data_IF_803019791406
#
_entry.id   IF_803019791406
#
_cell.length_a   1.000
_cell.length_b   1.000
_cell.length_c   1.000
_cell.angle_alpha   90.00
_cell.angle_beta   90.00
_cell.angle_gamma   90.00
#
_symmetry.space_group_name_H-M   'P 1'
#
loop_
_entity.id
_entity.type
_entity.pdbx_description
1 polymer ?
#
# COMPACT_ATOMS: atom_id res chain seq x y z
N UNK A 1 -13.26 10.46 -29.88
CA UNK A 1 -13.94 11.11 -28.42
C UNK A 1 -12.64 11.57 -27.44
N UNK A 2 -12.19 12.22 -26.92
CA UNK A 2 -11.33 12.41 -25.78
C UNK A 2 -11.80 12.29 -24.58
N UNK A 3 -11.24 11.47 -23.63
CA UNK A 3 -11.80 11.02 -22.44
C UNK A 3 -11.54 12.13 -22.04
N UNK A 4 -12.46 12.57 -20.75
CA UNK A 4 -12.39 13.68 -20.15
C UNK A 4 -11.21 13.04 -18.87
N UNK A 5 -10.60 13.89 -18.28
CA UNK A 5 -9.86 14.08 -16.99
C UNK A 5 -10.65 12.94 -15.87
N UNK A 6 -11.48 13.17 -15.64
CA UNK A 6 -12.67 12.44 -14.68
C UNK A 6 -12.52 10.92 -15.07
N UNK A 7 -12.97 10.45 -16.25
CA UNK A 7 -12.89 9.06 -16.55
C UNK A 7 -11.55 8.30 -17.24
N UNK A 8 -10.08 9.38 -17.27
CA UNK A 8 -9.22 8.36 -17.16
C UNK A 8 -8.71 8.22 -15.88
N UNK A 9 -8.85 9.06 -14.87
CA UNK A 9 -8.53 9.21 -13.44
C UNK A 9 -9.35 7.91 -12.91
N UNK A 10 -10.56 7.67 -13.35
CA UNK A 10 -11.50 6.27 -12.65
C UNK A 10 -11.10 5.39 -13.00
N UNK A 11 -10.51 4.88 -14.54
CA UNK A 11 -10.24 3.98 -15.18
C UNK A 11 -9.11 3.51 -14.88
N UNK A 12 -7.84 4.42 -14.37
CA UNK A 12 -6.46 4.25 -13.80
C UNK A 12 -6.80 3.86 -12.46
N UNK A 13 -7.53 4.07 -11.96
CA UNK A 13 -7.84 4.05 -10.47
C UNK A 13 -8.18 2.67 -10.28
N UNK A 14 -9.58 2.13 -11.27
CA UNK A 14 -9.71 0.65 -11.25
C UNK A 14 -8.37 -0.05 -11.54
N UNK A 15 -7.54 0.04 -12.65
CA UNK A 15 -6.26 -0.50 -13.14
C UNK A 15 -4.93 -1.17 -11.61
N UNK A 16 -5.26 0.34 -10.98
CA UNK A 16 -4.69 0.08 -9.68
C UNK A 16 -5.15 -0.76 -8.74
N UNK A 17 -6.51 -0.84 -8.36
CA UNK A 17 -7.04 -2.20 -7.76
C UNK A 17 -7.19 -3.05 -7.88
N UNK A 18 -7.35 -3.50 -9.31
CA UNK A 18 -6.81 -4.65 -9.79
C UNK A 18 -5.33 -5.47 -9.48
N UNK A 19 -4.41 -4.29 -9.42
CA UNK A 19 -3.22 -4.56 -9.21
C UNK A 19 -3.02 -4.85 -7.78
N UNK A 20 -3.78 -4.52 -6.97
CA UNK A 20 -3.54 -4.70 -5.32
C UNK A 20 -4.15 -5.79 -5.25
N UNK A 21 -5.19 -6.34 -5.43
CA UNK A 21 -5.67 -7.24 -5.38
C UNK A 21 -4.99 -8.58 -5.63
N UNK A 22 -4.06 -8.53 -6.71
CA UNK A 22 -3.43 -9.47 -7.44
C UNK A 22 -2.15 -9.68 -6.39
N UNK A 23 -1.87 -8.74 -5.90
CA UNK A 23 -0.80 -8.81 -4.38
C UNK A 23 -0.90 -9.45 -3.19
N UNK A 24 -2.70 -9.73 -2.79
CA UNK A 24 -3.13 -10.00 -1.57
C UNK A 24 -2.37 -11.02 -1.18
N UNK A 25 -2.39 -12.23 -0.45
CA UNK A 25 -1.76 -12.92 0.20
C UNK A 25 -3.71 -14.03 0.43
N UNK A 26 -3.47 -15.31 -0.23
CA UNK A 26 -4.22 -16.21 -0.31
C UNK A 26 -5.10 -16.47 1.36
N UNK A 27 -6.13 -16.44 1.24
CA UNK A 27 -6.66 -16.48 2.30
C UNK A 27 -7.05 -17.65 2.91
N UNK A 28 -5.92 -18.50 3.46
CA UNK A 28 -5.94 -19.70 4.09
C UNK A 28 -4.97 -19.92 5.18
N UNK A 29 -5.35 -20.39 5.36
CA UNK A 29 -4.75 -21.47 6.76
C UNK A 29 -4.78 -21.23 8.06
N UNK A 30 -3.74 -21.14 9.10
CA UNK A 30 -3.85 -20.64 10.28
C UNK A 30 -4.10 -18.97 10.36
N UNK A 31 -3.22 -18.17 9.42
CA UNK A 31 -2.97 -16.68 9.06
C UNK A 31 -4.50 -16.38 8.33
N UNK A 32 -5.72 -17.03 8.55
CA UNK A 32 -7.02 -16.19 7.64
C UNK A 32 -6.94 -15.08 7.90
N UNK A 33 -7.51 -14.83 9.23
CA UNK A 33 -8.23 -13.62 10.16
C UNK A 33 -7.06 -12.57 9.61
N UNK A 34 -5.48 -12.80 9.93
CA UNK A 34 -5.10 -11.52 9.46
C UNK A 34 -4.82 -11.26 8.17
N UNK A 35 -4.78 -12.06 7.29
CA UNK A 35 -5.07 -11.61 5.75
C UNK A 35 -6.25 -11.44 5.70
N UNK A 36 -7.72 -11.33 6.36
CA UNK A 36 -8.48 -10.64 5.88
C UNK A 36 -8.76 -9.46 6.61
N UNK A 37 -7.92 -9.24 7.80
CA UNK A 37 -7.86 -7.75 7.87
C UNK A 37 -7.30 -6.90 7.13
N UNK A 38 -5.93 -7.63 6.79
CA UNK A 38 -5.15 -6.88 5.81
C UNK A 38 -5.73 -6.22 4.84
N UNK A 39 -6.76 -7.25 3.91
CA UNK A 39 -7.48 -7.06 3.03
C UNK A 39 -8.69 -5.78 3.31
N UNK A 40 -9.35 -5.98 4.19
CA UNK A 40 -10.11 -5.17 5.01
C UNK A 40 -9.78 -4.14 4.42
N UNK A 41 -8.49 -3.60 5.66
CA UNK A 41 -7.45 -2.07 5.23
C UNK A 41 -7.04 -1.47 3.86
N UNK A 42 -7.07 -2.59 3.29
CA UNK A 42 -6.19 -2.17 1.91
C UNK A 42 -6.83 -1.61 0.89
N UNK A 43 -8.47 -2.53 1.07
CA UNK A 43 -9.27 -2.55 0.12
C UNK A 43 -10.52 -1.92 0.70
N UNK A 44 -10.25 -0.78 1.48
CA UNK A 44 -10.88 0.34 2.07
C UNK A 44 -11.56 1.56 1.09
N UNK A 45 -10.69 1.21 -0.12
CA UNK A 45 -11.27 2.57 -1.00
C UNK A 45 -9.90 3.59 -0.46
N UNK A 46 -9.94 4.52 -1.30
CA UNK A 46 -9.50 5.69 -1.76
C UNK A 46 -9.20 6.63 -3.20
N UNK A 47 -8.47 7.74 -3.37
CA UNK A 47 -7.57 7.67 -4.67
C UNK A 47 -7.09 6.93 -5.08
N UNK A 48 -6.03 6.04 -4.45
CA UNK A 48 -4.57 5.42 -5.03
C UNK A 48 -4.02 6.03 -5.50
N UNK A 49 -3.75 8.06 -5.45
CA UNK A 49 -2.75 8.52 -5.85
C UNK A 49 -1.67 7.93 -5.97
N UNK A 50 -1.01 7.56 -4.89
CA UNK A 50 0.75 7.05 -4.97
C UNK A 50 0.71 6.30 -5.66
N UNK A 51 0.33 5.42 -6.16
CA UNK A 51 0.39 4.02 -6.94
C UNK A 51 0.49 4.67 -7.95
N UNK A 52 -0.80 5.30 -8.66
CA UNK A 52 -0.91 6.01 -9.58
C UNK A 52 0.40 7.19 -10.13
N UNK A 53 0.89 7.72 -9.38
CA UNK A 53 1.83 9.00 -9.48
C UNK A 53 3.01 8.09 -9.55
N UNK A 54 3.12 6.89 -8.89
CA UNK A 54 4.32 5.71 -9.67
C UNK A 54 4.54 5.65 -10.61
N UNK A 55 3.44 5.12 -10.81
CA UNK A 55 3.31 4.79 -12.40
C UNK A 55 3.32 5.40 -13.51
N UNK A 56 2.83 6.58 -13.42
CA UNK A 56 3.02 8.02 -14.40
C UNK A 56 4.19 8.17 -14.54
N UNK A 57 5.25 8.28 -12.93
CA UNK A 57 6.51 8.95 -13.40
C UNK A 57 7.28 7.80 -13.80
N UNK A 58 6.82 6.35 -13.45
CA UNK A 58 8.16 4.94 -14.38
C UNK A 58 7.44 5.02 -15.80
N UNK A 59 6.48 5.71 -16.44
CA UNK A 59 6.23 5.82 -17.67
C UNK A 59 6.91 6.99 -17.73
N UNK A 60 7.34 7.78 -17.83
CA UNK A 60 7.46 9.20 -17.96
C UNK A 60 9.00 8.79 -18.23
N UNK A 61 9.89 8.18 -17.48
CA UNK A 61 11.07 7.62 -17.77
C UNK A 61 11.08 6.30 -18.79
N UNK A 62 10.17 6.46 -19.25
CA UNK A 62 10.84 5.39 -20.16
C UNK A 62 10.38 3.57 -20.16
N UNK A 63 9.95 3.63 -18.71
CA UNK A 63 9.35 2.09 -18.24
C UNK A 63 8.23 1.50 -18.30
N UNK A 64 8.89 0.48 -19.21
CA UNK A 64 7.67 -0.51 -19.49
C UNK A 64 7.68 -1.93 -18.94
N UNK A 65 6.65 -2.31 -18.90
CA UNK A 65 5.92 -3.69 -18.57
C UNK A 65 5.40 -3.60 -17.19
N UNK A 66 5.69 -4.71 -16.00
CA UNK A 66 5.02 -5.01 -14.92
C UNK A 66 5.84 -5.23 -14.19
N UNK A 67 7.15 -4.72 -14.43
CA UNK A 67 8.28 -4.51 -12.89
C UNK A 67 7.79 -3.42 -11.89
N UNK A 68 7.22 -2.40 -12.51
CA UNK A 68 6.79 -1.29 -11.65
C UNK A 68 5.08 -1.95 -10.35
N UNK A 69 4.62 -3.06 -10.89
CA UNK A 69 3.30 -3.20 -9.93
C UNK A 69 3.62 -3.72 -8.56
N UNK A 70 4.67 -4.34 -8.51
CA UNK A 70 5.26 -4.72 -6.97
C UNK A 70 5.33 -3.50 -5.77
N UNK A 71 5.76 -2.54 -6.85
CA UNK A 71 5.88 -1.57 -5.76
C UNK A 71 4.84 -0.12 -5.32
N UNK A 72 3.91 -0.50 -6.67
CA UNK A 72 2.72 -0.18 -6.38
C UNK A 72 2.00 -0.36 -5.30
N UNK A 73 1.67 -2.04 -5.84
CA UNK A 73 1.06 -2.53 -4.25
C UNK A 73 1.92 -2.01 -3.22
N UNK A 74 3.02 -2.29 -3.28
CA UNK A 74 3.77 -2.16 -2.13
C UNK A 74 3.62 -0.56 -1.39
N UNK A 75 4.10 0.21 -1.57
CA UNK A 75 3.55 1.84 -1.57
C UNK A 75 2.38 1.73 -1.04
N UNK A 76 1.34 1.13 -1.23
CA UNK A 76 -0.22 1.70 -1.05
C UNK A 76 -0.46 0.76 0.07
N UNK A 77 0.32 -0.55 0.01
CA UNK A 77 0.35 -1.57 1.70
C UNK A 77 1.02 -0.53 2.93
N UNK A 78 2.02 0.20 2.51
CA UNK A 78 3.05 1.32 3.46
C UNK A 78 1.80 2.14 4.01
N UNK A 79 1.31 2.77 3.37
CA UNK A 79 0.39 3.91 3.25
C UNK A 79 -0.63 3.20 4.37
N UNK A 80 -1.74 2.13 4.07
CA UNK A 80 -2.57 1.49 4.64
C UNK A 80 -1.87 1.15 6.17
N UNK A 81 -1.12 0.34 6.39
CA UNK A 81 -0.38 0.35 7.61
C UNK A 81 -0.11 1.31 8.76
N UNK A 82 -0.15 2.43 8.08
CA UNK A 82 0.23 3.53 8.83
C UNK A 82 -1.55 4.15 9.16
N UNK A 83 -2.12 4.02 8.40
CA UNK A 83 -3.62 4.50 8.64
C UNK A 83 -4.00 3.53 9.34
N UNK A 84 -3.74 2.36 9.46
CA UNK A 84 -4.38 1.28 10.60
C UNK A 84 -3.87 1.71 11.68
N UNK A 85 -2.98 1.63 11.90
CA UNK A 85 -2.26 1.92 13.64
C UNK A 85 -2.37 3.24 13.85
N UNK A 86 -2.61 4.47 12.81
CA UNK A 86 -2.92 6.32 13.63
C UNK A 86 -4.68 5.90 13.77
N UNK A 87 -5.24 4.83 13.55
CA UNK A 87 -6.41 4.65 13.95
C UNK A 87 -6.51 3.76 15.21
N UNK A 88 -5.40 3.67 15.96
CA UNK A 88 -5.82 2.58 17.25
C UNK A 88 -5.86 3.33 18.42
N UNK A 89 -6.57 2.65 19.21
CA UNK A 89 -6.88 4.07 20.70
C UNK A 89 -5.42 4.45 21.24
N UNK A 90 -4.40 3.89 21.22
CA UNK A 90 -3.36 4.49 21.92
C UNK A 90 -2.94 5.75 20.58
N UNK A 91 -3.51 5.78 19.69
CA UNK A 91 -3.00 6.83 18.60
C UNK A 91 -4.41 8.42 18.40
N UNK A 92 -4.89 7.67 17.23
CA UNK A 92 -5.62 9.06 16.93
C UNK A 92 -7.41 8.64 17.29
N UNK A 93 -7.33 7.22 18.13
CA UNK A 93 -8.63 6.75 18.40
C UNK A 93 -10.26 6.61 17.74
N UNK A 94 -9.92 6.65 16.23
CA UNK A 94 -10.93 6.42 15.39
C UNK A 94 -11.45 5.06 14.95
N UNK A 95 -12.75 5.32 15.26
CA UNK A 95 -13.66 4.33 14.90
C UNK A 95 -13.92 4.15 13.81
N UNK A 96 -14.28 5.35 12.83
CA UNK A 96 -14.45 4.86 11.36
C UNK A 96 -13.32 5.76 10.71
N UNK A 97 -13.22 5.39 9.21
CA UNK A 97 -12.27 5.85 8.57
C UNK A 97 -13.09 5.56 7.23
N UNK A 98 -12.91 6.63 5.88
CA UNK A 98 -13.61 6.73 4.96
C UNK A 98 -15.14 6.56 4.84
N UNK A 99 -16.15 6.48 5.93
CA UNK A 99 -17.08 6.18 6.25
C UNK A 99 -17.28 4.37 6.54
N UNK A 100 -16.16 3.66 6.88
CA UNK A 100 -16.01 2.16 7.65
C UNK A 100 -15.91 2.11 8.35
N UNK A 101 -16.44 1.23 9.48
CA UNK A 101 -15.23 0.76 10.94
C UNK A 101 -13.67 0.37 10.66
N UNK A 102 -13.33 1.28 11.45
CA UNK A 102 -11.57 0.95 11.48
C UNK A 102 -11.00 -0.45 11.62
N UNK A 103 -10.43 -1.18 11.48
CA UNK A 103 -9.26 -2.35 11.24
C UNK A 103 -9.89 -2.79 12.93
N UNK A 104 -9.34 -2.08 13.32
CA UNK A 104 -9.40 -2.27 15.77
C UNK A 104 -11.16 -2.76 15.60
N UNK A 105 -11.74 -1.98 15.37
CA UNK A 105 -13.30 -1.57 15.94
C UNK A 105 -13.97 -3.46 15.08
N UNK A 106 -13.47 -3.51 14.08
CA UNK A 106 -14.28 -4.72 13.21
C UNK A 106 -13.50 -6.07 13.99
N UNK A 107 -12.33 -6.14 14.11
CA UNK A 107 -11.32 -7.49 14.33
C UNK A 107 -10.84 -7.38 15.70
N UNK A 108 -11.15 -6.30 16.41
CA UNK A 108 -10.06 -5.93 17.74
C UNK A 108 -8.73 -5.34 17.65
N UNK A 109 -8.73 -4.74 18.97
CA UNK A 109 -7.62 -4.42 18.77
C UNK A 109 -5.96 -4.87 18.60
N UNK A 110 -5.92 -5.98 19.07
CA UNK A 110 -4.86 -6.94 19.09
C UNK A 110 -4.54 -6.79 17.58
N UNK A 111 -5.55 -7.54 16.67
CA UNK A 111 -5.26 -8.16 15.15
C UNK A 111 -5.47 -6.42 14.52
N UNK A 112 -5.70 -5.69 14.89
CA UNK A 112 -5.33 -4.18 14.55
C UNK A 112 -4.14 -4.09 14.48
N UNK A 113 -3.49 -3.87 15.18
CA UNK A 113 -1.83 -4.12 15.97
C UNK A 113 -1.16 -4.90 14.19
N UNK A 114 -1.89 -6.18 14.97
CA UNK A 114 -1.10 -7.24 13.68
C UNK A 114 -1.13 -6.94 12.77
N UNK A 115 -2.44 -6.84 12.10
CA UNK A 115 -3.10 -6.98 10.65
C UNK A 115 -1.78 -5.56 10.05
N UNK A 116 -1.43 -4.31 10.59
CA UNK A 116 -0.51 -3.57 10.93
C UNK A 116 1.03 -3.43 10.15
N UNK A 117 1.22 -4.45 11.28
CA UNK A 117 2.58 -4.94 10.78
C UNK A 117 2.96 -6.13 9.90
N UNK A 118 1.77 -6.72 10.22
CA UNK A 118 1.79 -7.78 8.39
C UNK A 118 1.98 -7.22 7.60
N UNK A 119 1.02 -5.97 7.30
CA UNK A 119 0.85 -5.05 6.04
C UNK A 119 2.58 -4.44 5.87
N UNK A 120 2.72 -4.01 6.77
CA UNK A 120 3.89 -3.18 6.77
C UNK A 120 5.62 -4.52 6.03
N UNK A 121 5.15 -5.09 7.08
CA UNK A 121 6.68 -6.11 6.27
C UNK A 121 6.02 -7.00 4.70
N UNK A 122 4.64 -7.13 4.39
CA UNK A 122 4.57 -7.86 3.12
C UNK A 122 4.42 -6.84 2.18
N UNK A 123 4.82 -5.43 2.50
CA UNK A 123 4.47 -4.38 1.51
C UNK A 123 6.58 -4.86 1.34
N UNK A 124 7.22 -5.29 1.70
CA UNK A 124 8.86 -4.88 1.65
C UNK A 124 9.07 -7.04 0.78
N UNK A 125 8.08 -7.62 1.25
CA UNK A 125 8.11 -9.02 0.28
C UNK A 125 7.18 -8.97 -1.11
N UNK A 126 6.50 -7.88 -1.42
CA UNK A 126 5.31 -7.37 -2.09
C UNK A 126 6.72 -6.96 -2.95
N UNK A 127 7.21 -5.62 -2.84
CA UNK A 127 8.49 -4.81 -3.72
C UNK A 127 9.28 -5.81 -3.97
N UNK A 128 9.64 -6.89 -3.52
CA UNK A 128 10.91 -8.01 -3.62
C UNK A 128 10.46 -8.46 -5.18
N UNK A 129 9.06 -9.11 -5.12
CA UNK A 129 9.04 -9.40 -6.03
C UNK A 129 9.11 -8.77 -7.61
N UNK A 130 9.27 -7.55 -7.45
CA UNK A 130 10.10 -7.22 -9.03
C UNK A 130 11.55 -7.19 -9.70
N UNK A 131 12.09 -8.34 -8.75
CA UNK A 131 13.35 -8.79 -9.56
C UNK A 131 12.69 -9.92 -10.39
N UNK A 132 12.09 -10.45 -9.72
CA UNK A 132 11.11 -11.91 -11.04
C UNK A 132 10.57 -11.10 -12.24
N UNK A 133 10.32 -9.79 -12.40
CA UNK A 133 9.45 -9.08 -13.57
C UNK A 133 10.49 -8.03 -14.71
N UNK A 134 12.06 -8.03 -13.78
CA UNK A 134 12.56 -7.02 -14.58
C UNK A 134 13.84 -7.51 -15.06
N UNK A 135 14.16 -7.34 -16.37
CA UNK A 135 15.85 -7.57 -16.88
C UNK A 135 16.73 -7.10 -16.41
N UNK A 136 16.90 -5.58 -15.75
CA UNK A 136 17.24 -4.48 -15.18
C UNK A 136 17.67 -4.46 -13.72
N UNK A 137 18.47 -5.92 -12.90
CA UNK A 137 18.54 -6.13 -11.33
C UNK A 137 19.36 -4.92 -11.00
N UNK A 138 20.03 -4.23 -11.60
CA UNK A 138 20.54 -3.41 -10.94
C UNK A 138 19.53 -1.91 -10.75
N UNK A 139 18.68 -1.46 -11.47
CA UNK A 139 17.65 -0.75 -11.29
C UNK A 139 16.59 -0.50 -9.82
N UNK A 140 16.44 -2.44 -10.38
CA UNK A 140 15.40 -2.71 -9.03
C UNK A 140 16.02 -3.13 -7.96
N UNK A 141 17.66 -3.29 -7.49
CA UNK A 141 17.83 -3.28 -6.21
C UNK A 141 17.81 -1.78 -6.31
N UNK A 142 18.17 -0.75 -6.87
CA UNK A 142 18.36 0.61 -6.47
C UNK A 142 16.99 1.02 -5.71
N UNK A 143 16.03 0.66 -6.49
CA UNK A 143 14.57 1.22 -6.49
C UNK A 143 13.91 0.73 -5.04
N UNK A 144 14.79 -0.69 -4.87
CA UNK A 144 14.51 -1.47 -3.42
C UNK A 144 14.94 -0.87 -2.26
N UNK A 145 15.63 -0.05 -2.44
CA UNK A 145 16.63 0.32 -1.20
C UNK A 145 16.37 1.82 -1.09
N UNK A 146 15.90 2.47 -2.42
CA UNK A 146 15.29 4.04 -2.24
C UNK A 146 13.66 3.38 -1.48
N UNK A 147 12.88 2.60 -1.67
CA UNK A 147 11.42 2.17 -1.16
C UNK A 147 11.66 1.61 0.40
N UNK A 148 12.81 0.69 0.84
CA UNK A 148 12.65 0.54 2.14
C UNK A 148 13.60 1.67 2.87
N UNK A 149 14.27 2.34 2.74
CA UNK A 149 14.66 3.71 3.02
C UNK A 149 13.68 4.67 3.60
N UNK A 150 12.85 4.96 2.66
CA UNK A 150 11.80 5.86 2.56
C UNK A 150 10.52 5.58 3.63
N UNK A 151 10.60 4.05 3.41
CA UNK A 151 9.48 3.43 4.03
C UNK A 151 9.57 3.13 5.98
N UNK A 152 11.05 3.57 6.08
CA UNK A 152 11.87 2.94 7.03
C UNK A 152 12.04 4.37 8.27
N UNK A 153 12.52 4.38 9.04
CA UNK A 153 12.80 5.27 10.09
C UNK A 153 12.70 6.47 9.68
N UNK A 154 13.37 7.08 8.87
CA UNK A 154 13.39 8.55 8.03
C UNK A 154 12.46 9.03 7.85
N UNK A 155 10.92 8.12 7.53
CA UNK A 155 9.90 8.72 7.75
C UNK A 155 9.13 9.33 8.54
N UNK A 156 9.22 8.77 9.81
CA UNK A 156 8.73 9.56 11.26
C UNK A 156 9.05 10.83 11.30
N UNK A 157 10.21 11.46 10.87
CA UNK A 157 10.62 12.81 10.68
C UNK A 157 9.28 13.76 10.27
N UNK A 158 8.68 13.45 9.59
CA UNK A 158 7.16 13.91 8.43
C UNK A 158 6.22 14.39 9.77
N UNK A 159 6.17 13.17 10.72
CA UNK A 159 5.04 13.55 11.23
C UNK A 159 5.11 13.97 12.90
N UNK A 160 6.63 14.49 13.13
CA UNK A 160 7.57 14.93 14.57
C UNK A 160 7.46 16.60 14.17
N UNK A 161 7.03 16.62 12.45
CA UNK A 161 7.10 18.05 12.47
C UNK A 161 5.72 18.78 12.69
N UNK A 162 4.78 18.41 12.71
CA UNK A 162 3.08 18.62 12.65
C UNK A 162 3.13 18.62 14.39
N UNK A 163 3.84 18.05 15.12
CA UNK A 163 3.63 18.06 17.26
C UNK A 163 4.12 18.65 17.67
N UNK A 164 5.20 20.01 16.90
CA UNK A 164 5.85 21.02 17.48
C UNK A 164 5.24 22.52 17.17
#
# INVERSE_FOLDING_TARGET
MDKTFKESFQERQREVEEILKGYLPEKQGLQKTIFEAMEYSLMAGGKRLRPMLMWESYRLFGGEGAAIEPFMAAIEMIHTYSLVHDDLPAMDNDDYRRGRKTTHVVYGEDMGILAGDALLNYAFETASRCFDKTGNLSAAAKAFQIFSRKAGVYRSEEHTSELQ
#
